data_IF_706160484068
#
_entry.id   IF_706160484068
#
_cell.length_a   1.000
_cell.length_b   1.000
_cell.length_c   1.000
_cell.angle_alpha   90.00
_cell.angle_beta   90.00
_cell.angle_gamma   90.00
#
_symmetry.space_group_name_H-M   'P 1'
#
loop_
_entity.id
_entity.type
_entity.pdbx_description
1 polymer ?
#
# COMPACT_ATOMS: atom_id res chain seq x y z
N UNK A 1 41.81 -62.80 81.89
CA UNK A 1 41.79 -63.74 80.59
C UNK A 1 40.97 -63.46 79.41
N UNK A 2 41.55 -63.93 78.11
CA UNK A 2 41.60 -63.88 76.88
C UNK A 2 41.10 -62.42 76.11
N UNK A 3 42.09 -62.24 75.14
CA UNK A 3 42.20 -61.52 74.01
C UNK A 3 41.19 -61.59 72.96
N UNK A 4 40.78 -60.56 72.56
CA UNK A 4 40.37 -60.47 71.14
C UNK A 4 41.13 -59.07 70.28
N UNK A 5 41.41 -59.58 69.21
CA UNK A 5 42.00 -58.58 68.39
C UNK A 5 41.19 -58.27 67.33
N UNK A 6 40.63 -57.05 66.74
CA UNK A 6 40.40 -56.31 66.81
C UNK A 6 40.71 -55.83 65.39
N UNK A 7 40.52 -56.39 63.63
CA UNK A 7 40.79 -55.96 62.79
C UNK A 7 40.66 -54.77 62.25
N UNK A 8 41.69 -53.66 61.93
CA UNK A 8 41.34 -52.80 61.27
C UNK A 8 40.85 -53.04 59.68
N UNK A 9 39.59 -52.60 59.11
CA UNK A 9 39.23 -52.25 57.65
C UNK A 9 40.09 -51.10 57.25
N UNK A 10 40.80 -50.99 56.69
CA UNK A 10 40.69 -49.73 55.99
C UNK A 10 40.32 -49.40 54.63
N UNK A 11 39.55 -48.58 54.58
CA UNK A 11 38.48 -47.73 54.08
C UNK A 11 38.88 -47.09 52.75
N UNK A 12 39.24 -47.27 51.17
CA UNK A 12 39.75 -46.79 50.79
C UNK A 12 38.54 -45.70 50.36
N UNK A 13 39.05 -44.54 50.09
CA UNK A 13 38.38 -43.16 49.60
C UNK A 13 38.70 -43.56 47.84
N UNK A 14 37.68 -44.16 47.33
CA UNK A 14 37.74 -43.64 45.96
C UNK A 14 37.35 -42.03 45.21
N UNK A 15 38.09 -41.10 45.12
CA UNK A 15 37.97 -39.89 44.35
C UNK A 15 37.51 -39.85 43.10
N UNK A 16 36.42 -39.45 42.75
CA UNK A 16 35.82 -39.70 41.37
C UNK A 16 35.87 -38.19 40.54
N UNK A 17 36.76 -38.33 39.62
CA UNK A 17 36.54 -36.91 38.94
C UNK A 17 35.42 -36.73 37.90
N UNK A 18 34.64 -36.14 37.84
CA UNK A 18 33.70 -35.69 37.62
C UNK A 18 34.10 -34.74 36.54
N UNK A 19 34.04 -35.28 35.46
CA UNK A 19 34.76 -34.78 34.18
C UNK A 19 33.57 -33.81 33.66
N UNK A 20 33.51 -33.01 33.96
CA UNK A 20 32.26 -32.09 33.11
C UNK A 20 32.94 -31.47 31.77
N UNK A 21 31.76 -32.41 30.33
CA UNK A 21 31.71 -32.25 29.40
C UNK A 21 30.81 -31.45 29.06
N UNK A 22 31.70 -30.27 28.76
CA UNK A 22 30.97 -28.77 28.21
C UNK A 22 30.32 -29.42 26.81
N UNK A 23 29.53 -29.33 26.81
CA UNK A 23 28.69 -29.62 25.49
C UNK A 23 28.60 -28.40 24.37
N UNK A 24 29.69 -28.19 23.64
CA UNK A 24 30.01 -27.03 22.57
C UNK A 24 28.48 -27.17 22.00
N UNK A 25 27.62 -26.62 22.27
CA UNK A 25 26.63 -26.50 21.16
C UNK A 25 26.84 -25.91 19.64
N UNK A 26 26.52 -26.21 18.42
CA UNK A 26 27.14 -25.49 17.07
C UNK A 26 26.47 -24.06 17.31
N UNK A 27 27.01 -23.08 17.40
CA UNK A 27 26.47 -21.56 16.97
C UNK A 27 26.29 -22.09 15.18
N UNK A 28 24.68 -22.17 15.60
CA UNK A 28 24.34 -22.20 14.21
C UNK A 28 24.90 -20.99 13.42
N UNK A 29 25.31 -20.63 12.55
CA UNK A 29 26.21 -19.70 11.77
C UNK A 29 24.45 -19.41 10.81
N UNK A 30 23.78 -18.20 11.54
CA UNK A 30 22.62 -17.95 11.20
C UNK A 30 23.24 -17.37 9.97
N UNK A 31 23.34 -18.87 8.45
CA UNK A 31 22.99 -18.54 7.06
C UNK A 31 22.48 -17.10 6.39
N UNK A 32 23.45 -16.47 5.72
CA UNK A 32 22.68 -15.31 4.90
C UNK A 32 21.89 -15.96 4.38
N UNK A 33 20.50 -14.90 4.80
CA UNK A 33 18.87 -15.68 4.06
C UNK A 33 19.73 -15.75 2.34
N UNK A 34 18.87 -16.96 1.89
CA UNK A 34 18.98 -17.40 0.10
C UNK A 34 18.50 -16.26 -0.80
N UNK A 35 17.25 -15.02 0.20
CA UNK A 35 16.84 -14.27 -1.13
C UNK A 35 16.46 -12.92 -0.17
N UNK A 36 15.92 -12.11 -0.59
CA UNK A 36 15.29 -11.14 -0.08
C UNK A 36 13.82 -10.60 0.06
N UNK A 37 13.18 -10.42 1.48
CA UNK A 37 12.23 -10.77 1.70
C UNK A 37 11.61 -9.33 1.69
N UNK A 38 10.43 -8.86 0.72
CA UNK A 38 9.93 -7.85 0.59
C UNK A 38 8.67 -7.64 0.41
N UNK A 39 7.92 -6.89 1.04
CA UNK A 39 6.99 -6.93 1.93
C UNK A 39 5.90 -5.74 0.86
N UNK A 40 4.67 -5.70 0.19
CA UNK A 40 4.31 -4.65 -0.24
C UNK A 40 3.05 -4.16 0.16
N UNK A 41 2.81 -2.98 1.00
CA UNK A 41 1.30 -3.01 1.69
C UNK A 41 0.66 -1.30 0.97
N UNK A 42 -0.49 -1.10 1.11
CA UNK A 42 -1.40 -0.04 0.66
C UNK A 42 -2.48 -0.22 0.27
N UNK A 43 -3.06 0.61 -0.94
CA UNK A 43 -4.55 0.79 -0.81
C UNK A 43 -4.86 0.18 -2.37
N UNK A 44 -5.82 0.57 -3.39
CA UNK A 44 -5.77 0.78 -4.15
C UNK A 44 -4.92 0.71 -5.71
N UNK A 45 -4.45 1.61 -4.93
CA UNK A 45 -3.25 2.42 -5.71
C UNK A 45 -2.00 1.27 -5.83
N UNK A 46 -1.56 0.70 -4.99
CA UNK A 46 -0.62 -0.49 -4.90
C UNK A 46 -1.33 -1.95 -5.55
N UNK A 47 -2.05 -1.76 -4.60
CA UNK A 47 -3.23 -3.53 -5.56
C UNK A 47 -3.54 -3.30 -6.71
N UNK A 48 -3.67 -2.22 -7.72
CA UNK A 48 -3.55 -2.40 -9.39
C UNK A 48 -5.13 -2.81 -9.64
N UNK A 49 -6.33 -2.16 -8.65
CA UNK A 49 -7.82 -2.82 -8.88
C UNK A 49 -8.28 -3.40 -10.17
N UNK A 50 -7.77 -2.95 -11.59
CA UNK A 50 -8.52 -3.04 -12.48
C UNK A 50 -7.28 -3.33 -13.82
N UNK A 51 -6.04 -3.52 -13.26
CA UNK A 51 -5.15 -3.62 -14.48
C UNK A 51 -4.48 -4.88 -14.61
N UNK A 52 -5.06 -5.66 -15.50
CA UNK A 52 -4.40 -6.98 -15.81
C UNK A 52 -5.60 -8.13 -14.93
N UNK A 53 -5.10 -8.75 -15.03
CA UNK A 53 -5.73 -10.40 -14.39
C UNK A 53 -5.48 -10.18 -13.22
N UNK A 54 -7.04 -10.48 -12.13
CA UNK A 54 -6.87 -11.14 -11.12
C UNK A 54 -6.11 -11.90 -9.84
N UNK A 55 -5.42 -11.75 -8.94
CA UNK A 55 -4.83 -11.87 -8.11
C UNK A 55 -5.07 -12.37 -6.45
N UNK A 56 -5.59 -13.08 -6.31
CA UNK A 56 -6.02 -14.44 -6.98
C UNK A 56 -7.01 -14.43 -8.01
N UNK A 57 -7.25 -15.67 -9.18
CA UNK A 57 -8.21 -15.41 -10.14
C UNK A 57 -9.39 -15.88 -9.35
N UNK A 58 -10.17 -15.12 -10.41
CA UNK A 58 -11.69 -15.47 -10.18
C UNK A 58 -12.22 -16.86 -10.33
N UNK A 59 -12.92 -16.90 -9.25
CA UNK A 59 -13.30 -18.39 -8.42
C UNK A 59 -12.45 -19.20 -7.84
N UNK A 60 -11.37 -18.22 -7.16
CA UNK A 60 -10.37 -19.29 -6.69
C UNK A 60 -11.02 -19.01 -5.01
N UNK A 61 -10.96 -19.95 -4.50
CA UNK A 61 -11.45 -19.74 -3.06
C UNK A 61 -10.41 -18.61 -2.05
N UNK A 62 -9.46 -18.61 -2.43
CA UNK A 62 -8.57 -17.80 -1.29
C UNK A 62 -8.94 -16.57 -2.03
N UNK A 63 -9.51 -16.35 -3.05
CA UNK A 63 -9.98 -14.43 -2.98
C UNK A 63 -10.14 -13.61 -1.60
N UNK A 64 -9.74 -12.63 -1.29
CA UNK A 64 -10.36 -12.14 -0.15
C UNK A 64 -10.56 -10.94 -0.70
N UNK A 65 -11.20 -10.35 -1.46
CA UNK A 65 -11.28 -9.39 -1.88
C UNK A 65 -10.90 -7.36 -2.35
N UNK A 66 -9.54 -7.99 -2.17
CA UNK A 66 -8.47 -6.74 -2.05
C UNK A 66 -8.48 -6.44 -3.41
N UNK A 67 -8.55 -7.33 -4.48
CA UNK A 67 -8.84 -7.01 -5.65
C UNK A 67 -7.04 -6.72 -6.26
N UNK A 68 -6.05 -7.14 -5.72
CA UNK A 68 -4.40 -6.98 -6.73
C UNK A 68 -4.75 -7.58 -7.86
N UNK A 69 -3.58 -7.63 -8.68
CA UNK A 69 -3.92 -7.83 -10.24
C UNK A 69 -2.52 -7.66 -10.43
N UNK A 70 -2.11 -8.76 -11.53
CA UNK A 70 -0.69 -8.86 -12.10
C UNK A 70 0.27 -7.90 -12.75
N UNK A 71 -0.75 -6.83 -13.00
CA UNK A 71 0.16 -5.48 -13.54
C UNK A 71 0.08 -4.31 -12.43
N UNK A 72 -0.27 -4.60 -11.34
CA UNK A 72 -0.42 -4.00 -10.40
C UNK A 72 1.24 -3.61 -10.64
N UNK A 73 2.02 -2.43 -9.71
CA UNK A 73 3.37 -2.42 -9.24
C UNK A 73 3.94 -2.93 -9.07
N UNK A 74 3.31 -3.43 -7.90
CA UNK A 74 4.65 -4.78 -6.70
C UNK A 74 4.92 -5.78 -7.88
N UNK A 75 3.67 -6.26 -8.66
CA UNK A 75 3.93 -7.15 -9.30
C UNK A 75 4.46 -7.19 -10.73
N UNK A 76 4.61 -5.72 -11.30
CA UNK A 76 5.65 -5.46 -12.03
C UNK A 76 7.13 -5.36 -11.93
N UNK A 77 7.64 -4.62 -10.36
CA UNK A 77 8.55 -4.82 -10.27
C UNK A 77 9.08 -5.77 -9.65
N UNK A 78 8.58 -7.31 -9.14
CA UNK A 78 9.06 -8.62 -8.85
C UNK A 78 9.10 -8.65 -9.95
N UNK A 79 8.64 -8.62 -11.70
CA UNK A 79 9.17 -9.45 -12.84
C UNK A 79 10.53 -8.90 -13.21
N UNK A 80 10.85 -7.72 -12.62
CA UNK A 80 12.16 -6.89 -13.02
C UNK A 80 13.31 -7.20 -12.10
N UNK A 81 12.92 -7.79 -10.89
CA UNK A 81 13.47 -7.43 -10.02
C UNK A 81 13.96 -9.55 -9.94
N UNK A 82 13.19 -10.53 -10.48
CA UNK A 82 13.62 -11.65 -10.59
C UNK A 82 14.12 -11.97 -12.02
N UNK A 83 14.47 -11.09 -13.23
CA UNK A 83 15.18 -10.80 -14.36
C UNK A 83 16.57 -10.21 -14.18
N UNK A 84 17.05 -9.09 -13.32
CA UNK A 84 17.63 -9.09 -13.19
C UNK A 84 17.84 -8.63 -11.16
N UNK A 85 18.58 -9.46 -10.56
CA UNK A 85 18.07 -9.75 -9.27
C UNK A 85 19.19 -8.81 -8.69
N UNK A 86 19.31 -8.26 -7.58
CA UNK A 86 19.82 -7.28 -6.58
C UNK A 86 20.98 -8.00 -6.07
N UNK A 87 21.84 -9.28 -6.76
CA UNK A 87 22.19 -9.17 -5.88
C UNK A 87 22.23 -11.33 -5.44
N UNK A 88 20.63 -11.03 -4.88
CA UNK A 88 19.92 -12.29 -4.46
C UNK A 88 18.89 -11.86 -4.66
N UNK A 89 17.97 -13.46 -4.99
CA UNK A 89 16.68 -13.08 -5.54
C UNK A 89 15.82 -12.42 -4.40
N UNK A 90 14.79 -11.89 -4.62
CA UNK A 90 13.43 -10.58 -3.81
C UNK A 90 12.42 -11.76 -4.00
N UNK A 91 11.58 -11.92 -3.11
CA UNK A 91 10.25 -12.11 -2.59
C UNK A 91 9.66 -11.34 -2.20
N UNK A 92 8.64 -11.41 -3.18
CA UNK A 92 7.30 -10.49 -2.93
C UNK A 92 6.46 -11.26 -1.83
N UNK A 93 5.84 -10.30 -1.15
CA UNK A 93 4.63 -10.85 -0.39
C UNK A 93 3.65 -8.97 -0.53
N UNK A 94 2.93 -9.38 -1.48
CA UNK A 94 1.74 -8.15 -1.73
C UNK A 94 0.78 -8.46 -0.71
N UNK A 95 0.36 -7.75 -0.16
CA UNK A 95 -0.84 -7.76 0.84
C UNK A 95 -2.17 -6.42 0.44
N UNK A 96 -1.43 -5.89 -0.36
CA UNK A 96 -2.21 -4.74 -0.56
C UNK A 96 -3.54 -4.85 -0.71
N UNK A 97 -4.53 -3.70 -0.28
CA UNK A 97 -6.05 -4.05 -0.46
C UNK A 97 -6.78 -3.12 -1.04
N UNK A 98 -7.23 -3.05 -2.03
CA UNK A 98 -8.71 -2.02 -2.51
C UNK A 98 -9.07 -1.40 -1.33
N UNK A 99 -9.37 -0.20 -1.37
CA UNK A 99 -10.34 0.76 0.10
C UNK A 99 -9.35 0.81 1.18
N UNK A 100 -8.16 0.47 1.04
CA UNK A 100 -7.48 0.53 2.40
C UNK A 100 -7.38 1.52 2.97
N UNK A 101 -7.59 2.35 4.28
CA UNK A 101 -6.99 3.51 5.03
C UNK A 101 -5.73 3.10 5.61
N UNK A 102 -5.22 3.97 6.44
CA UNK A 102 -4.22 4.03 6.95
C UNK A 102 -3.89 2.93 8.52
N UNK A 103 -5.03 2.98 9.16
CA UNK A 103 -5.17 2.09 10.12
C UNK A 103 -5.30 0.33 9.85
N UNK A 104 -6.30 -0.21 8.49
CA UNK A 104 -6.09 -1.00 7.81
C UNK A 104 -4.55 -0.99 7.93
N UNK A 105 -3.87 -0.84 7.75
CA UNK A 105 -2.16 -1.01 7.51
C UNK A 105 -1.77 -1.92 8.90
N UNK A 106 -1.80 -1.25 10.28
CA UNK A 106 -1.08 -1.96 11.45
C UNK A 106 -2.45 -1.67 12.50
N UNK A 107 -3.29 -1.13 12.53
CA UNK A 107 -4.36 -1.37 13.66
C UNK A 107 -5.68 -2.07 13.98
N UNK A 108 -6.81 -1.77 12.13
CA UNK A 108 -7.91 -2.46 12.27
C UNK A 108 -7.43 -3.24 11.22
N UNK A 109 -9.17 -4.27 11.65
CA UNK A 109 -8.77 -5.44 10.12
C UNK A 109 -9.74 -4.58 9.33
N UNK A 110 -9.19 -4.70 8.16
CA UNK A 110 -10.31 -4.78 6.74
C UNK A 110 -11.40 -5.38 6.42
N UNK A 111 -12.72 -4.97 6.56
CA UNK A 111 -13.66 -5.52 5.40
C UNK A 111 -12.91 -5.01 3.63
N UNK A 112 -13.28 -5.46 3.22
CA UNK A 112 -12.75 -5.46 1.29
C UNK A 112 -14.14 -5.28 0.87
N UNK A 113 -14.17 -4.17 0.57
CA UNK A 113 -15.13 -3.33 -0.38
C UNK A 113 -15.48 -3.95 -2.41
N UNK A 114 -14.46 -4.82 -2.84
CA UNK A 114 -14.94 -5.61 -3.96
C UNK A 114 -16.14 -5.46 -4.68
N UNK A 115 -16.58 -5.07 -5.18
CA UNK A 115 -17.77 -5.29 -6.35
C UNK A 115 -17.75 -6.32 -7.47
N UNK A 116 -16.55 -7.47 -7.20
CA UNK A 116 -16.32 -8.19 -7.94
C UNK A 116 -16.34 -9.39 -7.00
N UNK A 117 -17.75 -10.33 -7.65
CA UNK A 117 -18.24 -11.55 -7.43
C UNK A 117 -17.89 -11.90 -5.68
N UNK A 118 -18.91 -10.94 -4.75
CA UNK A 118 -18.49 -11.08 -3.19
C UNK A 118 -19.59 -12.18 -3.19
N UNK A 119 -18.76 -13.08 -1.75
CA UNK A 119 -19.46 -13.65 -1.45
C UNK A 119 -20.76 -13.69 -0.81
N UNK A 120 -21.80 -14.39 -0.19
CA UNK A 120 -22.96 -13.71 0.11
C UNK A 120 -22.64 -13.55 1.11
N UNK A 121 -23.69 -12.54 1.37
CA UNK A 121 -23.14 -11.98 3.12
C UNK A 121 -22.10 -11.03 3.22
N UNK A 122 -21.27 -10.46 1.52
CA UNK A 122 -19.97 -9.19 1.52
C UNK A 122 -18.56 -10.40 1.93
N UNK A 123 -17.21 -9.51 1.89
CA UNK A 123 -16.33 -10.05 2.09
C UNK A 123 -15.97 -10.27 3.79
N UNK A 124 -15.36 -11.54 3.89
CA UNK A 124 -14.82 -11.28 5.41
C UNK A 124 -14.12 -10.27 5.52
N UNK A 125 -13.58 -9.91 6.94
CA UNK A 125 -12.76 -9.12 7.36
C UNK A 125 -11.23 -10.02 7.50
N UNK A 126 -9.84 -9.18 6.74
CA UNK A 126 -8.83 -9.74 6.38
C UNK A 126 -8.01 -8.90 8.21
N UNK A 127 -7.07 -9.43 8.12
CA UNK A 127 -5.98 -9.07 9.56
C UNK A 127 -5.29 -8.13 8.88
N UNK A 128 -4.73 -7.09 9.40
CA UNK A 128 -3.77 -5.95 9.26
C UNK A 128 -2.80 -6.42 8.06
N UNK A 129 -2.64 -5.48 7.42
CA UNK A 129 -1.56 -6.13 6.42
C UNK A 129 -0.22 -6.24 6.93
N UNK A 130 -0.02 -5.39 8.34
CA UNK A 130 1.64 -5.67 9.03
C UNK A 130 1.25 -7.42 9.31
N UNK A 131 0.32 -7.98 9.60
CA UNK A 131 -0.13 -9.59 10.17
C UNK A 131 0.11 -10.16 8.96
N UNK A 132 -0.68 -9.56 7.64
CA UNK A 132 -1.15 -10.44 6.41
C UNK A 132 0.79 -10.95 5.64
N UNK A 133 0.83 -9.81 6.29
CA UNK A 133 2.51 -9.85 5.38
C UNK A 133 3.67 -10.52 5.99
N UNK A 134 3.16 -11.27 7.67
CA UNK A 134 4.26 -11.64 8.38
C UNK A 134 5.54 -10.93 8.82
N UNK A 135 5.79 -9.71 8.59
CA UNK A 135 6.34 -8.39 9.07
C UNK A 135 7.14 -9.05 10.51
N UNK A 136 8.68 -9.19 9.96
CA UNK A 136 9.28 -9.09 11.35
C UNK A 136 10.74 -9.33 10.86
N UNK A 137 11.89 -9.46 12.06
CA UNK A 137 13.67 -9.02 12.04
C UNK A 137 14.14 -9.09 10.58
N UNK A 138 13.14 -10.27 10.06
CA UNK A 138 13.80 -11.08 8.52
C UNK A 138 13.12 -10.42 7.21
N UNK A 139 12.31 -9.38 6.83
CA UNK A 139 11.52 -8.58 6.18
C UNK A 139 13.11 -7.37 5.93
N UNK A 140 13.42 -7.56 4.59
CA UNK A 140 14.46 -6.83 3.86
C UNK A 140 13.81 -5.21 3.98
N UNK A 141 12.86 -5.07 3.15
CA UNK A 141 12.37 -4.18 2.26
C UNK A 141 10.37 -4.16 2.63
N UNK A 142 10.06 -2.94 2.92
CA UNK A 142 8.66 -2.77 3.03
C UNK A 142 8.35 -1.52 2.03
N UNK A 143 7.54 -1.43 1.25
CA UNK A 143 7.12 -0.55 0.26
C UNK A 143 5.43 -0.19 0.74
N UNK A 144 5.12 0.87 0.94
CA UNK A 144 4.02 1.46 1.62
C UNK A 144 3.69 2.70 0.27
N UNK A 145 2.01 2.42 -0.14
CA UNK A 145 1.68 3.46 -0.85
C UNK A 145 -0.26 3.69 -0.10
N UNK A 146 -0.33 4.67 0.67
CA UNK A 146 -1.90 4.55 1.35
C UNK A 146 -2.01 5.74 1.87
N UNK A 147 -2.86 6.40 2.05
CA UNK A 147 -3.53 7.63 2.42
C UNK A 147 -5.01 8.18 1.90
N UNK A 148 -4.52 7.67 0.66
CA UNK A 148 -5.90 8.41 -0.46
C UNK A 148 -7.40 8.57 0.26
N UNK A 149 -7.29 7.01 0.85
CA UNK A 149 -9.16 6.62 1.99
C UNK A 149 -9.11 7.34 2.82
N UNK A 150 -8.09 6.94 3.50
CA UNK A 150 -8.13 8.41 4.82
C UNK A 150 -8.46 9.49 4.94
N UNK A 151 -7.98 10.08 3.83
CA UNK A 151 -8.26 11.45 3.28
C UNK A 151 -9.42 11.54 2.56
N UNK A 152 -10.68 10.59 2.71
CA UNK A 152 -11.50 10.23 1.94
C UNK A 152 -11.61 10.97 0.41
N UNK A 153 -10.19 10.59 -0.53
CA UNK A 153 -10.36 11.32 -1.98
C UNK A 153 -11.38 11.24 -2.62
N UNK A 154 -12.15 10.06 -2.94
CA UNK A 154 -12.91 9.77 -3.85
C UNK A 154 -14.42 10.16 -3.07
N UNK A 155 -14.64 10.48 -1.79
CA UNK A 155 -15.84 11.05 -1.00
C UNK A 155 -15.64 12.46 -1.95
N UNK A 156 -14.48 12.96 -1.54
CA UNK A 156 -13.63 14.72 -2.25
C UNK A 156 -14.48 14.54 -3.81
N UNK A 157 -14.00 14.04 -4.23
CA UNK A 157 -13.92 13.94 -5.39
C UNK A 157 -15.95 13.48 -6.23
N UNK A 158 -16.75 13.13 -5.20
CA UNK A 158 -18.05 12.47 -5.41
C UNK A 158 -18.69 14.17 -4.93
N UNK A 159 -18.49 14.49 -3.90
CA UNK A 159 -18.94 16.24 -3.62
C UNK A 159 -18.67 17.03 -4.32
N UNK A 160 -17.38 17.13 -5.32
CA UNK A 160 -17.04 17.89 -6.55
C UNK A 160 -17.83 17.71 -7.83
N UNK A 161 -18.13 16.78 -7.67
CA UNK A 161 -19.09 16.52 -9.20
C UNK A 161 -21.02 16.42 -8.94
N UNK A 162 -21.04 16.04 -7.76
CA UNK A 162 -22.62 16.67 -7.38
C UNK A 162 -22.41 18.53 -7.37
N UNK A 163 -21.80 18.96 -6.55
CA UNK A 163 -21.57 20.63 -6.70
C UNK A 163 -21.13 21.13 -7.51
N UNK A 164 -20.37 20.54 -8.38
CA UNK A 164 -20.44 20.85 -10.25
C UNK A 164 -21.21 21.17 -11.17
N UNK A 165 -22.72 19.73 -10.80
CA UNK A 165 -23.67 19.66 -11.40
C UNK A 165 -24.97 21.19 -11.16
N UNK A 166 -24.85 21.98 -10.03
CA UNK A 166 -25.50 22.53 -9.45
C UNK A 166 -24.81 24.02 -9.50
N UNK A 167 -23.51 24.56 -10.33
CA UNK A 167 -22.46 25.59 -10.25
C UNK A 167 -22.03 25.81 -8.99
N UNK A 168 -21.84 24.74 -8.20
CA UNK A 168 -21.34 25.39 -6.55
C UNK A 168 -19.94 24.68 -6.73
N UNK A 169 -19.07 25.28 -6.13
CA UNK A 169 -17.92 24.86 -5.61
C UNK A 169 -17.72 24.00 -4.39
N UNK A 170 -17.05 22.90 -4.70
CA UNK A 170 -16.62 21.96 -3.54
C UNK A 170 -15.47 22.53 -2.69
N UNK A 171 -14.71 23.44 -3.01
CA UNK A 171 -13.62 24.25 -2.25
C UNK A 171 -13.89 24.46 -1.36
N UNK A 172 -15.29 25.83 -1.23
CA UNK A 172 -16.04 26.12 -0.05
C UNK A 172 -17.05 25.57 0.52
N UNK A 173 -16.99 24.36 0.40
CA UNK A 173 -18.04 23.40 1.22
C UNK A 173 -16.81 22.90 2.34
N UNK A 174 -15.76 22.05 1.61
CA UNK A 174 -14.43 21.71 2.59
C UNK A 174 -13.69 22.69 2.51
N UNK A 175 -13.12 24.24 2.84
CA UNK A 175 -12.75 24.83 3.36
C UNK A 175 -13.41 25.29 4.56
N UNK A 176 -14.70 25.89 4.69
CA UNK A 176 -15.85 25.87 5.42
C UNK A 176 -16.91 24.75 5.60
N UNK A 177 -16.50 23.81 6.53
CA UNK A 177 -17.55 22.63 6.09
C UNK A 177 -18.87 22.89 7.22
N UNK A 178 -19.83 21.98 7.34
CA UNK A 178 -20.96 22.72 8.25
C UNK A 178 -20.46 21.97 9.53
N UNK A 179 -21.06 22.50 10.53
CA UNK A 179 -20.90 22.20 11.90
C UNK A 179 -20.73 20.61 12.19
N UNK A 180 -19.90 20.03 12.70
CA UNK A 180 -19.47 18.53 13.10
C UNK A 180 -18.84 18.15 11.53
N UNK A 181 -18.97 18.56 10.80
CA UNK A 181 -17.90 17.55 9.63
C UNK A 181 -16.42 18.59 9.98
N UNK A 182 -15.61 17.91 9.27
CA UNK A 182 -13.84 18.08 9.38
C UNK A 182 -13.41 18.78 7.71
N UNK A 183 -12.89 19.99 8.40
CA UNK A 183 -12.45 20.22 7.08
C UNK A 183 -11.01 20.09 6.45
N UNK A 184 -11.11 20.26 4.93
CA UNK A 184 -9.51 19.47 4.33
C UNK A 184 -8.06 19.76 5.28
N UNK A 185 -7.91 20.70 5.60
CA UNK A 185 -7.03 21.26 6.99
C UNK A 185 -7.20 20.04 7.80
N UNK A 186 -8.41 19.87 8.90
CA UNK A 186 -8.08 18.87 9.86
C UNK A 186 -8.28 17.52 8.95
N UNK A 187 -8.63 16.57 8.12
CA UNK A 187 -8.48 15.65 7.05
C UNK A 187 -7.16 15.79 6.83
N UNK A 188 -6.46 16.31 6.53
CA UNK A 188 -5.12 16.32 6.19
C UNK A 188 -3.81 15.85 7.88
N UNK A 189 -4.35 16.93 8.57
CA UNK A 189 -4.00 16.76 10.45
C UNK A 189 -3.83 15.26 10.44
N UNK A 190 -5.27 14.87 10.40
CA UNK A 190 -5.45 13.67 11.13
C UNK A 190 -4.52 12.09 9.96
N UNK A 191 -4.83 12.81 8.81
CA UNK A 191 -4.00 11.85 8.41
C UNK A 191 -2.63 11.62 8.72
N UNK A 192 -1.56 12.71 8.79
CA UNK A 192 -0.52 12.73 9.39
C UNK A 192 -0.79 12.01 10.29
N UNK A 193 -1.21 12.19 11.37
CA UNK A 193 -0.73 11.57 12.84
C UNK A 193 -1.72 9.96 12.44
N UNK A 194 -1.95 9.75 11.75
CA UNK A 194 -2.43 8.04 11.49
C UNK A 194 -1.11 7.56 10.88
N UNK A 195 -0.36 8.39 10.01
CA UNK A 195 0.51 7.74 9.24
C UNK A 195 2.08 8.19 10.24
N UNK A 196 1.83 8.80 10.68
CA UNK A 196 2.82 8.64 12.25
C UNK A 196 2.61 7.28 13.31
N UNK A 197 1.82 7.01 13.47
CA UNK A 197 1.21 6.13 14.40
C UNK A 197 1.37 4.76 13.42
N UNK A 198 0.87 4.51 12.14
CA UNK A 198 1.37 3.60 10.89
C UNK A 198 3.11 2.93 11.06
N UNK A 199 3.46 4.22 10.41
CA UNK A 199 5.08 3.99 10.45
C UNK A 199 5.86 3.59 11.71
N UNK A 200 5.47 3.72 12.78
CA UNK A 200 6.32 3.47 14.10
C UNK A 200 5.79 1.83 13.88
N UNK A 201 4.49 1.41 14.19
CA UNK A 201 4.08 0.23 14.18
C UNK A 201 5.07 -0.29 12.85
N UNK A 202 4.77 -0.38 11.97
CA UNK A 202 5.73 -0.69 10.71
C UNK A 202 7.28 -1.10 11.08
N UNK A 203 7.91 0.11 11.55
CA UNK A 203 9.47 -0.08 12.12
C UNK A 203 9.43 -1.16 13.81
N UNK A 204 8.71 -1.16 14.21
CA UNK A 204 8.42 -1.85 15.67
C UNK A 204 8.09 -3.53 14.90
N UNK A 205 6.91 -3.73 13.84
CA UNK A 205 7.28 -5.14 13.30
C UNK A 205 8.42 -5.47 12.25
N UNK A 206 9.11 -4.59 11.47
CA UNK A 206 10.31 -5.14 11.09
C UNK A 206 11.50 -4.16 10.99
N UNK A 207 12.40 -4.56 12.42
CA UNK A 207 13.06 -3.18 12.75
C UNK A 207 14.11 -3.31 11.49
N UNK A 208 14.49 -4.29 10.82
CA UNK A 208 15.62 -4.52 10.19
C UNK A 208 15.12 -3.84 8.51
N UNK A 209 14.09 -4.04 8.35
CA UNK A 209 13.57 -3.51 7.50
C UNK A 209 13.84 -2.14 6.85
N UNK A 210 14.05 -1.45 5.48
CA UNK A 210 14.26 -0.99 4.76
C UNK A 210 12.50 -0.15 4.39
N UNK A 211 12.37 0.66 4.61
CA UNK A 211 10.86 1.35 4.83
C UNK A 211 10.70 2.18 3.47
N UNK A 212 9.88 1.97 2.13
CA UNK A 212 9.82 3.09 0.98
C UNK A 212 8.55 3.36 1.29
N UNK A 213 8.02 4.89 1.68
CA UNK A 213 6.93 5.26 0.83
C UNK A 213 6.76 5.47 -0.15
N UNK A 214 5.18 5.13 -1.03
CA UNK A 214 4.76 5.77 -2.31
C UNK A 214 3.66 6.74 -2.01
N UNK A 215 4.47 7.79 -3.14
CA UNK A 215 3.21 8.54 -3.26
C UNK A 215 2.47 8.47 -3.81
N UNK A 216 0.75 9.45 -4.55
CA UNK A 216 0.26 9.65 -5.52
C UNK A 216 0.85 10.30 -6.44
N UNK A 217 0.14 9.49 -7.32
CA UNK A 217 0.47 10.37 -9.09
C UNK A 217 -0.01 11.72 -8.82
N UNK A 218 0.43 12.15 -9.98
CA UNK A 218 -0.10 13.57 -10.69
C UNK A 218 -1.43 13.21 -11.27
N UNK A 219 -3.03 12.43 -10.63
CA UNK A 219 -3.90 12.21 -11.48
C UNK A 219 -4.73 13.61 -11.63
N UNK A 220 -4.24 14.69 -11.16
CA UNK A 220 -5.09 16.32 -12.37
C UNK A 220 -4.37 16.88 -13.21
N UNK A 221 -4.76 17.30 -13.67
CA UNK A 221 -3.85 18.56 -14.35
C UNK A 221 -3.28 19.61 -14.02
N UNK A 222 -2.07 20.03 -14.55
CA UNK A 222 -1.46 21.17 -14.48
C UNK A 222 -2.35 22.76 -14.59
N UNK A 223 -2.80 22.62 -15.74
CA UNK A 223 -3.98 23.91 -16.08
C UNK A 223 -5.14 22.51 -16.32
N UNK A 224 -5.95 23.19 -15.29
CA UNK A 224 -7.12 22.22 -15.23
C UNK A 224 -8.37 23.39 -16.77
N UNK A 225 -7.49 23.43 -17.60
CA UNK A 225 -8.22 24.21 -18.86
C UNK A 225 -8.17 22.98 -19.51
N UNK A 226 -7.60 22.36 -19.45
CA UNK A 226 -7.08 21.14 -20.26
C UNK A 226 -8.35 19.80 -20.13
N UNK A 227 -9.00 20.43 -18.99
CA UNK A 227 -9.88 18.96 -18.55
C UNK A 227 -11.54 19.41 -19.14
N UNK A 228 -11.76 18.36 -20.35
CA UNK A 228 -13.35 18.84 -20.88
C UNK A 228 -14.28 18.32 -19.88
N UNK A 229 -15.00 19.40 -19.26
CA UNK A 229 -16.08 19.35 -17.87
C UNK A 229 -17.38 18.48 -18.65
N UNK A 230 -17.51 17.85 -20.23
CA UNK A 230 -18.35 17.30 -20.48
C UNK A 230 -18.31 15.92 -20.67
N UNK A 231 -16.59 15.50 -20.28
CA UNK A 231 -16.16 14.39 -20.46
C UNK A 231 -15.75 13.69 -19.40
N UNK A 232 -17.00 12.22 -19.15
CA UNK A 232 -17.16 11.73 -17.66
C UNK A 232 -15.83 10.91 -18.04
N UNK A 233 -15.03 10.59 -19.05
CA UNK A 233 -13.42 9.71 -19.10
C UNK A 233 -12.64 10.95 -18.65
N UNK A 234 -12.65 12.03 -18.07
CA UNK A 234 -12.52 12.72 -17.22
C UNK A 234 -13.07 12.80 -15.97
N UNK A 235 -13.23 14.58 -15.90
CA UNK A 235 -12.87 14.90 -14.10
C UNK A 235 -14.65 15.18 -14.24
N UNK A 236 -15.20 14.82 -15.70
CA UNK A 236 -16.51 15.46 -15.97
C UNK A 236 -17.36 17.00 -15.08
N UNK A 237 -17.90 17.21 -14.74
CA UNK A 237 -18.86 18.54 -14.00
C UNK A 237 -18.12 19.33 -13.14
N UNK A 238 -17.28 18.95 -12.40
CA UNK A 238 -15.96 19.49 -11.20
C UNK A 238 -15.84 20.65 -12.64
N UNK A 239 -15.64 21.74 -11.20
CA UNK A 239 -15.60 23.13 -11.79
C UNK A 239 -14.03 22.77 -12.18
N UNK A 240 -13.49 23.76 -13.04
CA UNK A 240 -11.77 24.12 -13.40
C UNK A 240 -11.19 24.55 -12.02
N UNK A 241 -11.75 25.92 -11.15
CA UNK A 241 -11.15 26.14 -9.88
C UNK A 241 -11.22 24.96 -9.21
N UNK A 242 -12.53 24.08 -8.86
CA UNK A 242 -12.38 22.71 -8.04
C UNK A 242 -11.29 21.93 -8.25
N UNK A 243 -10.79 21.84 -9.66
CA UNK A 243 -9.99 20.80 -10.52
C UNK A 243 -8.21 21.56 -9.48
N UNK A 244 -8.24 22.72 -9.54
CA UNK A 244 -7.43 23.59 -9.29
C UNK A 244 -6.95 23.13 -7.78
N UNK A 245 -8.11 23.34 -7.25
CA UNK A 245 -7.27 23.42 -5.79
C UNK A 245 -7.67 21.47 -5.28
N UNK A 246 -8.17 21.22 -5.98
CA UNK A 246 -7.57 19.48 -5.63
C UNK A 246 -6.62 19.45 -6.17
N UNK A 247 -5.95 19.50 -6.87
CA UNK A 247 -4.53 19.41 -7.32
C UNK A 247 -3.79 20.25 -6.07
N UNK A 248 -3.34 21.76 -5.63
CA UNK A 248 -2.88 22.25 -5.26
C UNK A 248 -2.89 22.13 -3.20
N UNK A 249 -4.36 22.01 -3.22
CA UNK A 249 -4.92 22.16 -1.88
C UNK A 249 -5.09 20.42 -0.94
N UNK A 250 -5.26 19.52 -1.70
CA UNK A 250 -5.35 18.18 -1.67
C UNK A 250 -4.37 17.39 -1.78
N UNK A 251 -4.67 17.06 -3.01
CA UNK A 251 -3.56 15.93 -3.85
C UNK A 251 -2.02 16.26 -3.33
N UNK A 252 -1.68 17.23 -3.65
CA UNK A 252 -0.45 17.50 -3.34
C UNK A 252 -0.24 17.92 -1.88
N UNK A 253 -0.88 18.28 -1.00
CA UNK A 253 -0.15 18.20 0.60
C UNK A 253 -0.56 17.04 0.85
N UNK A 254 -1.43 16.34 0.31
CA UNK A 254 -1.08 15.05 0.59
C UNK A 254 0.16 14.25 0.59
N UNK A 255 0.51 14.44 -0.22
CA UNK A 255 1.95 13.79 -0.71
C UNK A 255 3.16 14.72 0.04
N UNK A 256 3.25 15.60 0.18
CA UNK A 256 3.63 16.28 1.10
C UNK A 256 4.13 15.76 2.47
N UNK A 257 2.69 15.59 3.30
CA UNK A 257 2.37 14.68 4.39
C UNK A 257 3.12 13.54 4.59
N UNK A 258 2.90 12.56 3.51
CA UNK A 258 3.48 11.57 3.66
C UNK A 258 5.39 11.78 3.26
N UNK A 259 5.75 12.39 2.51
CA UNK A 259 7.18 12.68 2.18
C UNK A 259 7.76 13.28 3.58
N UNK A 260 7.14 14.18 4.41
CA UNK A 260 7.28 14.60 5.65
C UNK A 260 7.00 13.47 6.83
N UNK A 261 6.03 12.54 7.12
CA UNK A 261 6.59 11.45 7.72
C UNK A 261 7.31 11.01 7.77
N UNK A 262 7.57 10.50 6.41
CA UNK A 262 8.78 9.57 5.67
C UNK A 262 10.33 9.73 6.32
N UNK A 263 10.07 11.17 5.83
CA UNK A 263 11.79 11.81 6.47
C UNK A 263 12.00 11.74 7.89
N UNK A 264 11.09 11.85 8.60
CA UNK A 264 10.95 12.24 10.31
C UNK A 264 11.46 10.77 10.74
N UNK A 265 11.31 9.81 9.92
CA UNK A 265 11.15 8.03 10.39
C UNK A 265 12.78 7.80 10.20
N UNK A 266 13.15 8.48 8.91
CA UNK A 266 14.71 8.43 8.38
C UNK A 266 14.11 7.41 6.84
N UNK A 267 12.51 7.09 6.44
CA UNK A 267 12.59 6.46 5.42
C UNK A 267 12.62 7.02 4.26
N UNK A 268 12.48 6.02 3.08
CA UNK A 268 12.65 6.99 1.98
C UNK A 268 11.52 7.27 1.09
N UNK A 269 10.89 8.26 0.62
CA UNK A 269 9.66 8.93 -0.03
C UNK A 269 10.09 8.15 -1.48
N UNK A 270 9.59 7.72 -2.06
CA UNK A 270 9.47 7.31 -3.73
C UNK A 270 8.09 8.83 -4.17
N UNK A 271 9.30 9.45 -4.53
CA UNK A 271 8.62 10.94 -5.68
C UNK A 271 7.73 10.14 -7.05
N UNK A 272 6.90 9.48 -7.09
CA UNK A 272 5.79 9.17 -8.51
C UNK A 272 5.11 10.33 -8.87
N UNK A 273 4.77 11.81 -8.19
CA UNK A 273 3.93 12.76 -8.87
C UNK A 273 4.94 13.14 -9.94
N UNK A 274 6.26 13.42 -9.39
CA UNK A 274 7.03 14.78 -10.62
C UNK A 274 6.96 14.11 -11.73
N UNK A 275 6.81 12.78 -11.98
CA UNK A 275 7.31 11.64 -13.10
C UNK A 275 5.70 11.24 -13.92
N UNK A 276 5.04 11.28 -13.38
CA UNK A 276 3.73 11.12 -13.66
C UNK A 276 2.88 12.60 -14.39
N UNK A 277 3.57 13.66 -14.41
CA UNK A 277 3.23 15.41 -14.94
C UNK A 277 2.68 14.88 -16.16
N UNK A 278 1.72 15.65 -16.99
CA UNK A 278 1.24 15.72 -17.79
C UNK A 278 0.61 14.79 -18.53
N UNK A 279 0.16 13.42 -18.08
CA UNK A 279 0.05 12.30 -18.19
C UNK A 279 -1.31 11.82 -17.15
N UNK A 280 -1.56 13.08 -16.86
CA UNK A 280 -3.10 12.79 -15.96
C UNK A 280 -4.20 12.41 -16.56
N UNK A 281 -5.59 12.66 -15.53
CA UNK A 281 -6.59 12.36 -16.26
C UNK A 281 -7.37 12.64 -17.37
N UNK A 282 -7.03 14.10 -17.48
CA UNK A 282 -7.17 15.25 -18.62
C UNK A 282 -6.85 15.04 -20.32
N UNK A 283 -5.54 14.25 -20.13
CA UNK A 283 -4.98 13.51 -21.48
C UNK A 283 -5.61 13.35 -22.07
N UNK A 284 -4.84 13.30 -23.48
CA UNK A 284 -6.06 12.10 -24.78
C UNK A 284 -5.15 10.71 -24.14
N UNK A 285 -6.14 9.76 -24.35
CA UNK A 285 -6.20 8.25 -24.36
C UNK A 285 -4.78 7.43 -24.92
N UNK A 286 -3.99 7.85 -25.45
CA UNK A 286 -2.74 7.56 -26.21
C UNK A 286 -1.75 7.68 -25.01
N UNK A 287 -1.76 9.27 -23.95
CA UNK A 287 -0.80 9.97 -23.31
C UNK A 287 -1.19 9.63 -21.72
N UNK A 288 -2.64 9.84 -21.34
CA UNK A 288 -2.88 9.57 -19.76
C UNK A 288 -2.35 7.99 -19.26
N UNK A 289 -1.81 8.59 -17.91
CA UNK A 289 -1.54 7.37 -16.87
C UNK A 289 -2.67 7.12 -15.90
N UNK A 290 -3.55 7.57 -16.28
CA UNK A 290 -4.58 7.60 -14.87
C UNK A 290 -6.23 7.85 -15.80
N UNK A 291 -6.41 6.89 -15.45
CA UNK A 291 -8.34 6.60 -16.01
C UNK A 291 -9.15 7.61 -15.46
N UNK A 292 -10.30 8.47 -15.53
CA UNK A 292 -11.04 9.29 -15.24
C UNK A 292 -12.05 8.52 -14.13
N UNK A 293 -13.10 9.51 -14.03
CA UNK A 293 -14.30 9.05 -13.41
C UNK A 293 -14.80 7.79 -14.20
N UNK A 294 -14.96 7.35 -15.08
CA UNK A 294 -15.19 6.37 -16.27
C UNK A 294 -13.75 6.47 -17.10
N UNK A 295 -13.36 5.03 -17.55
CA UNK A 295 -12.50 4.83 -17.67
C UNK A 295 -12.49 3.27 -18.40
N UNK A 296 -10.78 3.11 -19.31
CA UNK A 296 -10.87 1.78 -19.57
C UNK A 296 -9.97 0.71 -18.52
N UNK A 297 -10.73 -0.77 -18.16
CA UNK A 297 -10.32 -1.45 -16.89
C UNK A 297 -10.52 -2.94 -17.94
N UNK A 298 -9.56 -3.91 -17.11
CA UNK A 298 -10.05 -5.09 -17.70
C UNK A 298 -11.29 -5.69 -17.67
N UNK A 299 -11.65 -6.68 -17.93
CA UNK A 299 -13.43 -6.91 -18.48
C UNK A 299 -13.97 -7.19 -17.21
N UNK A 300 -13.08 -8.17 -16.24
CA UNK A 300 -13.73 -8.25 -14.69
C UNK A 300 -14.46 -7.43 -14.43
N UNK A 301 -13.87 -5.58 -14.43
CA UNK A 301 -14.05 -4.55 -13.42
C UNK A 301 -15.51 -4.22 -14.03
N UNK A 302 -16.36 -4.34 -12.65
CA UNK A 302 -18.07 -3.39 -13.20
C UNK A 302 -17.90 -1.90 -13.70
N UNK A 303 -19.11 -1.80 -14.76
CA UNK A 303 -19.36 -0.54 -15.18
C UNK A 303 -20.20 0.54 -14.64
N UNK A 304 -20.84 -0.22 -13.17
CA UNK A 304 -21.78 0.20 -12.32
C UNK A 304 -21.32 -0.15 -10.89
N UNK A 305 -21.27 -0.04 -10.08
CA UNK A 305 -20.95 -0.50 -8.25
C UNK A 305 -22.41 -0.05 -7.66
N UNK A 306 -22.50 -0.95 -6.79
CA UNK A 306 -23.41 -0.81 -5.72
C UNK A 306 -23.03 0.16 -5.13
N UNK A 307 -24.29 1.31 -4.79
CA UNK A 307 -24.25 2.58 -4.40
C UNK A 307 -23.19 3.81 -4.55
N UNK A 308 -22.84 3.87 -5.50
CA UNK A 308 -22.01 4.43 -6.60
C UNK A 308 -23.16 5.20 -7.68
N UNK A 309 -23.50 6.54 -8.04
CA UNK A 309 -24.84 7.05 -8.64
C UNK A 309 -24.71 7.18 -9.93
N UNK A 310 -23.06 6.26 -10.43
CA UNK A 310 -22.58 6.74 -11.77
C UNK A 310 -22.54 4.80 -12.71
N UNK A 311 -23.46 5.19 -13.53
CA UNK A 311 -23.38 4.09 -14.36
C UNK A 311 -22.43 4.17 -15.93
N UNK A 312 -20.85 3.98 -15.77
CA UNK A 312 -20.24 4.21 -16.97
C UNK A 312 -20.66 3.19 -18.42
N UNK A 313 -20.80 2.35 -18.38
CA UNK A 313 -21.72 1.82 -19.57
C UNK A 313 -22.66 2.30 -20.28
N UNK A 314 -22.99 3.19 -19.61
CA UNK A 314 -23.93 4.11 -20.87
C UNK A 314 -23.15 4.54 -21.76
N UNK A 315 -21.50 4.40 -21.60
CA UNK A 315 -20.67 4.87 -22.64
C UNK A 315 -19.66 4.18 -22.68
N UNK A 316 -19.82 2.54 -22.52
CA UNK A 316 -19.01 1.93 -22.53
C UNK A 316 -17.96 1.64 -22.08
N UNK A 317 -17.34 2.05 -20.85
CA UNK A 317 -16.62 2.17 -19.75
C UNK A 317 -16.86 1.42 -18.67
N UNK A 318 -15.84 1.28 -17.84
CA UNK A 318 -15.87 0.77 -16.65
C UNK A 318 -16.10 2.08 -15.64
N UNK A 319 -16.25 1.81 -14.29
CA UNK A 319 -16.19 2.51 -13.15
C UNK A 319 -14.91 2.87 -12.50
N UNK A 320 -13.97 3.72 -13.39
CA UNK A 320 -12.62 3.67 -12.37
C UNK A 320 -11.99 4.70 -11.43
N UNK A 321 -13.11 5.64 -11.36
CA UNK A 321 -12.50 6.13 -9.98
C UNK A 321 -11.01 7.28 -10.02
N UNK A 322 -10.84 7.96 -10.71
CA UNK A 322 -9.85 8.30 -10.87
C UNK A 322 -8.33 7.64 -10.59
N UNK A 323 -7.93 5.99 -11.13
CA UNK A 323 -7.24 5.26 -11.07
C UNK A 323 -5.83 5.45 -11.89
N UNK A 324 -4.98 4.84 -11.95
CA UNK A 324 -3.80 4.56 -12.72
C UNK A 324 -4.47 3.65 -13.76
N UNK A 325 -3.91 3.54 -14.91
CA UNK A 325 -4.23 2.49 -15.78
C UNK A 325 -2.34 1.89 -15.73
N UNK A 326 -2.09 0.76 -17.05
CA UNK A 326 -1.00 0.06 -16.90
C UNK A 326 -0.01 0.77 -17.26
N UNK A 327 0.19 1.64 -17.72
CA UNK A 327 1.51 2.70 -18.17
C UNK A 327 1.66 3.69 -16.18
N UNK A 328 0.70 4.01 -15.60
CA UNK A 328 0.69 4.79 -14.36
C UNK A 328 1.65 3.21 -13.34
N UNK A 329 0.90 2.05 -13.51
CA UNK A 329 1.40 1.03 -12.51
C UNK A 329 3.25 0.87 -13.20
N UNK A 330 3.50 0.72 -14.60
CA UNK A 330 4.80 1.09 -15.09
C UNK A 330 5.59 1.80 -14.31
N UNK A 331 5.34 3.56 -14.93
CA UNK A 331 5.74 4.36 -13.99
C UNK A 331 6.38 3.91 -12.43
N UNK A 332 5.15 3.74 -11.88
CA UNK A 332 5.11 3.49 -10.29
C UNK A 332 6.40 2.39 -10.34
N UNK A 333 6.26 1.31 -11.05
CA UNK A 333 7.14 0.25 -11.17
C UNK A 333 8.42 0.49 -10.88
N UNK A 334 8.87 1.47 -12.09
CA UNK A 334 10.28 1.79 -12.37
C UNK A 334 10.70 2.81 -11.46
N UNK A 335 10.34 3.29 -10.24
CA UNK A 335 10.83 4.24 -9.27
C UNK A 335 10.83 3.97 -8.10
N UNK A 336 9.68 2.51 -7.85
CA UNK A 336 10.03 1.86 -6.51
C UNK A 336 10.77 0.66 -7.00
N UNK A 337 10.99 0.12 -8.06
CA UNK A 337 12.19 -0.80 -8.32
C UNK A 337 13.49 -0.31 -8.21
N UNK A 338 14.13 1.25 -8.50
CA UNK A 338 15.26 1.97 -8.41
C UNK A 338 15.13 2.02 -7.06
N UNK A 339 13.96 2.44 -5.97
CA UNK A 339 14.48 2.36 -5.10
C UNK A 339 14.87 1.37 -4.35
N UNK A 340 14.16 0.45 -4.17
CA UNK A 340 14.35 -0.73 -3.71
C UNK A 340 16.12 -1.24 -4.20
N UNK A 341 16.08 -1.47 -5.09
CA UNK A 341 17.95 -1.18 -5.71
C UNK A 341 18.77 -0.67 -4.71
N UNK A 342 18.47 0.60 -4.62
CA UNK A 342 19.14 1.42 -3.88
C UNK A 342 19.12 1.16 -2.12
N UNK A 343 17.99 0.51 -1.67
CA UNK A 343 17.81 0.33 -0.32
C UNK A 343 18.51 -1.31 0.32
N UNK A 344 18.71 -2.12 -0.88
CA UNK A 344 18.88 -3.13 -0.71
C UNK A 344 21.05 -3.11 -0.80
N UNK A 345 21.48 -1.82 -1.78
CA UNK A 345 23.02 -1.72 -1.13
C UNK A 345 23.54 -0.84 0.03
N UNK A 346 22.62 -0.30 0.35
CA UNK A 346 22.88 0.73 1.26
C UNK A 346 23.16 -0.30 3.00
N UNK A 347 22.50 -1.53 2.57
CA UNK A 347 22.76 -2.71 4.03
C UNK A 347 24.09 -2.98 4.65
#
# INVERSE_FOLDING_TARGET
MRHRVSRLRTRALAVGLALAASALLPSGSAGAADSYEWAALGDSYTAGVFVGAPQPPLGDASRDGCDRTENAYPDVVERELAEFPPGKPVNLTNVSCGGAVISDIATTRQVPISPVRPPEGGWPAVDTQIQRAGLGEGTDVVTIGVGGNSLPFAGILTTCLEKGTVGQSCRDYFTDPPEGEESIADKLARVRDEYIEMLARVHQAAPNARVLTVGYPAVLPEDSGDCNRLSFTELSLITHADVDWLRDDVLKPLNRTIQQVSDFFGDRYVDVYSSSEGHDVCQPADTKWVEGICGDAADFWPAKVPGVPLNCGLIDKKLTLVHPNAEGHANTAAHVERAIRIALLER
#
